data_IF_863996309384
#
_entry.id   IF_863996309384
#
_cell.length_a   1.000
_cell.length_b   1.000
_cell.length_c   1.000
_cell.angle_alpha   90.00
_cell.angle_beta   90.00
_cell.angle_gamma   90.00
#
_symmetry.space_group_name_H-M   'P 1'
#
loop_
_entity.id
_entity.type
_entity.pdbx_description
1 polymer ?
#
# COMPACT_ATOMS: atom_id res chain seq x y z
N UNK A 1 -18.78 4.48 24.06
CA UNK A 1 -19.01 5.79 23.86
C UNK A 1 -17.10 6.22 23.66
N UNK A 2 -16.19 6.19 24.82
CA UNK A 2 -14.83 6.58 24.79
C UNK A 2 -13.81 5.90 23.41
N UNK A 3 -13.68 4.60 23.76
CA UNK A 3 -13.05 4.74 22.24
C UNK A 3 -13.32 4.96 20.81
N UNK A 4 -14.79 5.06 20.42
CA UNK A 4 -15.42 5.48 19.43
C UNK A 4 -14.69 6.81 19.43
N UNK A 5 -14.92 7.62 20.00
CA UNK A 5 -14.38 9.07 20.22
C UNK A 5 -12.74 9.26 19.90
N UNK A 6 -12.25 8.26 20.79
CA UNK A 6 -10.39 8.23 20.61
C UNK A 6 -10.60 7.91 18.78
N UNK A 7 -11.12 7.13 18.05
CA UNK A 7 -11.33 6.94 16.62
C UNK A 7 -11.75 7.85 15.97
N UNK A 8 -12.64 8.95 16.28
CA UNK A 8 -12.93 9.94 15.72
C UNK A 8 -11.81 10.95 15.44
N UNK A 9 -11.06 11.14 16.87
CA UNK A 9 -10.47 12.72 17.19
C UNK A 9 -9.00 12.06 16.20
N UNK A 10 -8.64 10.88 15.95
CA UNK A 10 -7.75 10.40 14.86
C UNK A 10 -8.13 10.83 13.16
N UNK A 11 -9.49 10.77 12.62
CA UNK A 11 -9.33 11.44 11.52
C UNK A 11 -9.12 12.96 11.21
N UNK A 12 -8.51 13.99 12.13
CA UNK A 12 -8.56 15.15 12.00
C UNK A 12 -7.05 15.51 13.22
N UNK A 13 -5.96 16.33 12.13
CA UNK A 13 -4.78 16.87 12.98
C UNK A 13 -5.70 17.73 14.68
N UNK A 14 -5.00 17.51 15.51
CA UNK A 14 -5.86 17.70 16.75
C UNK A 14 -6.20 19.43 17.23
N UNK A 15 -5.73 20.12 15.97
CA UNK A 15 -6.18 21.76 16.16
C UNK A 15 -7.08 21.54 15.52
N UNK A 16 -7.49 20.73 13.90
CA UNK A 16 -8.45 20.93 13.51
C UNK A 16 -9.87 20.27 13.31
N UNK A 17 -9.61 18.73 14.82
CA UNK A 17 -10.52 18.48 16.02
C UNK A 17 -11.24 19.09 16.69
N UNK A 18 -10.55 20.08 17.22
CA UNK A 18 -10.49 20.49 18.12
C UNK A 18 -11.85 22.07 17.91
N UNK A 19 -11.28 22.67 16.70
CA UNK A 19 -12.04 23.91 15.93
C UNK A 19 -13.42 23.33 15.80
N UNK A 20 -13.64 21.64 14.79
CA UNK A 20 -14.58 21.27 14.44
C UNK A 20 -15.54 21.00 15.48
N UNK A 21 -15.26 20.26 16.79
CA UNK A 21 -16.05 20.14 17.29
C UNK A 21 -16.68 20.67 18.60
N UNK A 22 -15.80 22.06 18.88
CA UNK A 22 -16.34 23.06 19.79
C UNK A 22 -17.36 23.98 18.18
N UNK A 23 -17.39 24.42 17.07
CA UNK A 23 -17.91 24.78 16.54
C UNK A 23 -19.29 24.18 16.04
N UNK A 24 -19.24 22.47 15.95
CA UNK A 24 -20.62 21.68 16.09
C UNK A 24 -20.93 21.46 17.24
N UNK A 25 -20.60 21.70 18.21
CA UNK A 25 -21.14 21.69 19.96
C UNK A 25 -21.77 22.71 19.86
N UNK A 26 -21.47 24.24 19.54
CA UNK A 26 -22.30 25.42 19.54
C UNK A 26 -23.14 25.39 18.12
N UNK A 27 -23.23 24.91 17.30
CA UNK A 27 -24.53 24.58 16.35
C UNK A 27 -25.62 23.97 17.21
N UNK A 28 -24.81 22.48 17.25
CA UNK A 28 -26.33 21.80 18.11
C UNK A 28 -26.69 21.86 19.32
N UNK A 29 -26.21 22.62 19.88
CA UNK A 29 -26.89 23.70 21.36
C UNK A 29 -27.83 24.63 20.55
N UNK A 30 -27.48 25.38 19.70
CA UNK A 30 -27.93 26.52 18.94
C UNK A 30 -28.77 25.55 18.24
N UNK A 31 -29.33 24.75 17.88
CA UNK A 31 -30.13 23.84 17.12
C UNK A 31 -31.39 23.26 18.07
N UNK A 32 -30.87 22.33 19.29
CA UNK A 32 -31.88 22.36 20.73
C UNK A 32 -32.28 23.56 21.53
N UNK A 33 -31.99 24.57 21.22
CA UNK A 33 -32.66 25.54 21.91
C UNK A 33 -33.50 26.75 21.49
N UNK A 34 -33.19 26.42 19.72
CA UNK A 34 -34.08 27.06 18.75
C UNK A 34 -35.22 25.55 18.33
N UNK A 35 -34.84 24.39 18.60
CA UNK A 35 -35.87 23.41 18.18
C UNK A 35 -35.78 23.38 16.61
N UNK A 36 -35.07 23.53 16.19
CA UNK A 36 -34.37 23.55 14.50
C UNK A 36 -33.75 22.26 14.00
N UNK A 37 -34.18 21.60 12.98
CA UNK A 37 -33.69 20.50 12.39
C UNK A 37 -32.07 20.60 12.07
N UNK A 38 -31.28 19.70 12.08
CA UNK A 38 -30.22 19.30 11.77
C UNK A 38 -29.76 19.71 10.26
N UNK A 39 -29.40 21.17 9.62
CA UNK A 39 -29.65 21.07 8.28
C UNK A 39 -29.04 22.11 7.85
N UNK A 40 -28.77 22.71 6.50
CA UNK A 40 -27.79 23.27 6.10
C UNK A 40 -28.63 25.38 6.27
N UNK A 41 -30.14 25.04 6.39
CA UNK A 41 -30.65 26.41 6.31
C UNK A 41 -30.82 26.61 8.24
N UNK A 42 -30.37 25.72 9.31
CA UNK A 42 -30.52 26.34 10.66
C UNK A 42 -28.64 26.45 10.44
N UNK A 43 -27.68 25.98 9.67
CA UNK A 43 -26.20 26.55 9.57
C UNK A 43 -26.25 28.18 9.31
N UNK A 44 -26.94 28.74 8.06
CA UNK A 44 -26.81 29.63 7.88
C UNK A 44 -27.81 30.79 8.98
N UNK A 45 -28.43 30.25 9.57
CA UNK A 45 -29.15 31.13 10.65
C UNK A 45 -28.63 31.35 12.11
N UNK A 46 -27.63 29.85 12.02
CA UNK A 46 -26.93 30.16 13.19
C UNK A 46 -25.30 30.62 13.02
N UNK A 47 -24.89 31.19 11.61
CA UNK A 47 -23.80 31.58 10.98
C UNK A 47 -24.24 33.41 11.35
N UNK A 48 -25.18 33.29 10.90
CA UNK A 48 -25.63 35.02 11.08
C UNK A 48 -25.99 35.57 12.52
N UNK A 49 -26.50 34.73 13.51
CA UNK A 49 -26.88 34.58 14.95
C UNK A 49 -25.24 35.04 15.92
N UNK A 50 -24.37 34.25 15.43
CA UNK A 50 -23.04 34.53 16.26
C UNK A 50 -22.10 35.42 15.94
N UNK A 51 -22.18 36.06 17.00
CA UNK A 51 -20.77 37.36 17.01
C UNK A 51 -19.59 36.92 16.22
N UNK A 52 -18.59 37.21 15.10
CA UNK A 52 -17.41 36.53 14.61
C UNK A 52 -17.10 37.65 13.52
N UNK A 53 -16.01 37.33 13.47
CA UNK A 53 -15.58 38.65 11.94
C UNK A 53 -15.93 37.82 10.94
N UNK A 54 -16.23 38.48 9.56
CA UNK A 54 -16.98 37.99 8.54
C UNK A 54 -15.86 36.88 7.84
N UNK A 55 -14.58 36.97 8.11
CA UNK A 55 -13.47 35.97 7.87
C UNK A 55 -13.38 34.67 8.56
N UNK A 56 -14.08 34.68 10.02
CA UNK A 56 -14.33 33.41 10.89
C UNK A 56 -15.51 32.92 10.50
N UNK A 57 -16.33 33.90 10.16
CA UNK A 57 -17.70 33.42 9.51
C UNK A 57 -17.83 32.49 8.13
N UNK A 58 -17.08 32.97 6.92
CA UNK A 58 -16.53 32.45 6.14
C UNK A 58 -16.13 31.13 6.05
N UNK A 59 -14.94 30.74 7.20
CA UNK A 59 -14.29 29.78 7.51
C UNK A 59 -15.15 28.84 7.94
N UNK A 60 -15.94 29.47 8.71
CA UNK A 60 -17.43 28.49 9.46
C UNK A 60 -18.52 27.59 8.57
N UNK A 61 -18.68 28.60 7.73
CA UNK A 61 -19.57 28.43 6.57
C UNK A 61 -18.89 26.77 5.88
N UNK A 62 -17.62 26.95 5.84
CA UNK A 62 -16.92 25.82 5.01
C UNK A 62 -16.80 24.96 5.61
N UNK A 63 -16.39 24.53 7.38
CA UNK A 63 -15.98 23.80 8.15
C UNK A 63 -17.81 22.94 8.54
N UNK A 64 -18.71 23.87 8.30
CA UNK A 64 -19.94 23.26 8.96
C UNK A 64 -20.65 22.57 7.41
N UNK A 65 -20.55 23.06 6.60
CA UNK A 65 -20.66 22.37 5.13
C UNK A 65 -20.05 21.57 4.81
N UNK A 66 -18.52 21.04 5.23
CA UNK A 66 -17.68 19.64 4.97
C UNK A 66 -18.28 18.83 6.19
N UNK A 67 -18.86 19.03 7.25
CA UNK A 67 -19.45 18.04 7.71
C UNK A 67 -21.30 17.64 7.57
N UNK A 68 -21.96 18.51 6.97
CA UNK A 68 -23.24 18.11 6.22
C UNK A 68 -22.74 17.40 5.34
N UNK A 69 -22.17 17.58 4.35
CA UNK A 69 -21.84 17.11 3.08
C UNK A 69 -20.99 15.59 3.46
N UNK A 70 -20.73 15.24 4.65
CA UNK A 70 -20.05 13.58 4.92
C UNK A 70 -20.85 12.55 4.48
N UNK A 71 -20.89 12.76 2.93
CA UNK A 71 -21.12 11.21 2.56
C UNK A 71 -20.48 9.74 2.26
N UNK A 72 -20.86 10.03 3.85
CA UNK A 72 -19.50 8.69 4.00
C UNK A 72 -20.56 8.55 5.73
N UNK A 73 -20.81 6.62 5.54
CA UNK A 73 -21.57 6.62 6.84
C UNK A 73 -20.34 6.50 7.69
N UNK A 74 -21.29 6.39 9.63
CA UNK A 74 -20.42 6.04 10.28
C UNK A 74 -19.62 4.95 10.43
N UNK A 75 -19.75 3.99 9.84
CA UNK A 75 -18.83 2.51 9.95
C UNK A 75 -17.85 3.22 8.49
N UNK A 76 -18.22 4.01 7.37
CA UNK A 76 -16.74 4.15 6.73
C UNK A 76 -15.98 5.17 7.60
N UNK A 77 -16.26 6.06 8.19
CA UNK A 77 -15.46 6.55 9.41
C UNK A 77 -15.13 6.38 10.27
N UNK A 78 -15.33 4.86 10.66
CA UNK A 78 -14.48 4.50 11.72
C UNK A 78 -13.72 3.40 11.61
N UNK A 79 -13.77 3.09 9.99
CA UNK A 79 -12.96 2.43 9.24
C UNK A 79 -11.28 3.54 8.69
N UNK A 80 -11.75 4.69 8.79
CA UNK A 80 -10.69 5.86 8.18
C UNK A 80 -10.18 5.84 9.37
N UNK A 81 -10.79 6.07 10.34
CA UNK A 81 -10.14 6.13 12.07
C UNK A 81 -9.17 5.34 12.50
N UNK A 82 -9.47 4.09 12.43
CA UNK A 82 -8.59 2.62 12.70
C UNK A 82 -7.14 2.37 11.44
N UNK A 83 -7.80 2.97 10.26
CA UNK A 83 -6.97 3.11 9.30
C UNK A 83 -5.46 3.82 9.44
N UNK A 84 -6.00 4.93 10.53
CA UNK A 84 -4.37 5.90 11.16
C UNK A 84 -4.09 5.20 11.80
N UNK A 85 -5.47 4.91 13.25
CA UNK A 85 -4.31 4.38 14.58
C UNK A 85 -3.79 3.21 13.64
N UNK A 86 -4.02 2.37 13.48
CA UNK A 86 -3.36 1.58 12.28
C UNK A 86 -1.75 1.66 11.95
N UNK A 87 -1.90 2.64 11.35
CA UNK A 87 -0.70 3.18 10.46
C UNK A 87 -0.02 3.65 11.59
N UNK A 88 0.08 4.47 12.69
CA UNK A 88 0.68 5.42 13.55
C UNK A 88 0.99 3.99 14.44
N UNK A 89 0.24 3.35 14.80
CA UNK A 89 0.74 2.11 15.64
C UNK A 89 1.89 1.03 15.51
N UNK A 90 1.59 0.48 13.27
CA UNK A 90 2.52 -0.53 12.91
C UNK A 90 3.98 0.49 12.89
N UNK A 91 3.63 2.18 12.82
CA UNK A 91 5.29 3.16 13.04
C UNK A 91 5.76 2.10 14.13
N UNK A 92 4.96 2.57 15.24
CA UNK A 92 5.79 1.69 16.48
C UNK A 92 5.65 0.23 16.88
N UNK A 93 5.11 -0.56 15.93
CA UNK A 93 5.31 -2.56 15.67
C UNK A 93 5.22 -2.65 14.56
N UNK A 94 6.08 -2.46 14.20
CA UNK A 94 5.83 -3.30 12.50
C UNK A 94 6.34 -4.66 12.75
N UNK A 95 5.39 -5.17 12.84
CA UNK A 95 5.79 -6.78 12.94
C UNK A 95 5.65 -7.12 11.24
N UNK A 96 5.79 -6.61 10.47
CA UNK A 96 6.28 -6.63 9.27
C UNK A 96 7.91 -7.32 8.85
N UNK A 97 7.56 -7.89 8.46
CA UNK A 97 8.97 -9.06 7.80
C UNK A 97 9.72 -8.09 7.47
N UNK A 98 10.69 -8.51 7.85
CA UNK A 98 12.45 -7.22 8.09
C UNK A 98 12.55 -7.61 6.43
N UNK A 99 13.03 -6.84 5.71
CA UNK A 99 13.64 -6.85 4.10
C UNK A 99 14.69 -7.72 3.83
N UNK A 100 14.95 -8.50 3.12
CA UNK A 100 16.27 -8.86 3.41
C UNK A 100 17.57 -7.52 2.28
N UNK A 101 18.38 -7.98 2.59
CA UNK A 101 19.39 -7.19 1.76
C UNK A 101 19.23 -8.37 0.26
N UNK A 102 20.07 -7.39 -0.38
CA UNK A 102 20.76 -7.85 -1.39
C UNK A 102 21.55 -9.27 -1.52
N UNK A 103 22.15 -9.05 -0.72
CA UNK A 103 23.37 -9.51 -0.41
C UNK A 103 23.15 -11.14 0.13
N UNK A 104 21.57 -10.73 1.29
CA UNK A 104 21.32 -11.90 1.84
C UNK A 104 20.94 -12.55 0.90
N UNK A 105 19.94 -11.83 0.00
CA UNK A 105 19.04 -12.47 -1.20
C UNK A 105 19.96 -13.07 -2.33
N UNK A 106 21.32 -12.51 -2.60
CA UNK A 106 22.34 -13.58 -3.02
C UNK A 106 22.78 -15.23 -2.77
N UNK A 107 22.56 -15.23 -1.02
CA UNK A 107 23.00 -16.07 -0.65
C UNK A 107 21.79 -17.46 -0.27
N UNK A 108 20.45 -16.25 -0.45
CA UNK A 108 19.05 -17.24 -0.41
C UNK A 108 18.99 -18.20 -2.17
N UNK A 109 20.12 -17.55 -2.92
CA UNK A 109 19.60 -17.95 -4.58
C UNK A 109 20.83 -18.86 -4.34
N UNK A 110 21.85 -18.79 -3.74
CA UNK A 110 23.10 -19.85 -3.90
C UNK A 110 22.54 -21.20 -3.29
N UNK A 111 22.18 -20.84 -2.24
CA UNK A 111 21.72 -22.24 -1.32
C UNK A 111 21.16 -23.04 -1.61
N UNK A 112 20.21 -22.80 -2.78
CA UNK A 112 19.51 -23.83 -3.67
C UNK A 112 19.63 -24.80 -4.12
N UNK A 113 19.54 -25.95 -4.55
CA UNK A 113 20.79 -26.81 -5.30
C UNK A 113 19.99 -27.29 -6.72
N UNK A 114 18.64 -26.79 -7.28
CA UNK A 114 17.92 -26.65 -7.81
C UNK A 114 17.96 -24.97 -8.79
N UNK A 115 18.53 -25.58 -9.90
CA UNK A 115 19.12 -23.88 -10.61
C UNK A 115 17.68 -23.50 -10.83
N UNK A 116 16.66 -23.95 -11.68
CA UNK A 116 15.21 -23.57 -11.74
C UNK A 116 14.72 -22.79 -10.35
N UNK A 117 14.82 -23.31 -9.53
CA UNK A 117 14.16 -22.34 -8.63
C UNK A 117 15.20 -21.49 -8.11
N UNK A 118 16.42 -21.37 -8.39
CA UNK A 118 17.30 -20.22 -7.49
C UNK A 118 16.72 -19.07 -9.01
N UNK A 119 16.29 -19.23 -10.42
CA UNK A 119 15.61 -18.11 -11.55
C UNK A 119 13.98 -17.89 -10.93
N UNK A 120 13.48 -18.65 -10.02
CA UNK A 120 12.17 -18.78 -9.62
C UNK A 120 12.13 -17.20 -8.78
N UNK A 121 13.33 -17.90 -7.50
CA UNK A 121 13.32 -16.98 -6.29
C UNK A 121 14.21 -15.76 -7.04
N UNK A 122 15.11 -15.42 -7.95
CA UNK A 122 15.35 -13.93 -8.16
C UNK A 122 14.52 -13.48 -8.80
N UNK A 123 13.45 -13.89 -9.61
CA UNK A 123 12.25 -13.29 -10.76
C UNK A 123 11.20 -13.07 -9.38
N UNK A 124 11.35 -13.72 -8.51
CA UNK A 124 10.26 -13.23 -7.29
C UNK A 124 10.56 -12.11 -6.68
N UNK A 125 11.70 -11.58 -6.28
CA UNK A 125 12.71 -10.80 -5.92
C UNK A 125 12.60 -9.79 -6.70
N UNK A 126 13.33 -9.87 -8.26
CA UNK A 126 13.00 -8.38 -9.34
C UNK A 126 12.02 -7.99 -9.08
N UNK A 127 10.76 -8.77 -9.19
CA UNK A 127 9.66 -8.15 -9.51
C UNK A 127 8.74 -7.62 -8.20
N UNK A 128 8.91 -7.46 -7.35
CA UNK A 128 8.61 -7.81 -5.57
C UNK A 128 7.59 -8.39 -5.51
N UNK A 129 7.44 -9.35 -6.74
CA UNK A 129 5.87 -10.18 -6.64
C UNK A 129 5.96 -11.20 -5.17
N UNK A 130 4.19 -11.84 -5.50
CA UNK A 130 4.13 -12.75 -4.38
C UNK A 130 4.36 -14.03 -4.84
N UNK A 131 4.81 -15.23 -4.20
CA UNK A 131 4.79 -16.28 -4.81
C UNK A 131 3.59 -16.85 -5.56
N UNK A 132 2.53 -16.82 -4.95
CA UNK A 132 0.83 -16.96 -5.58
C UNK A 132 1.13 -16.46 -6.91
N UNK A 133 1.90 -14.94 -6.88
CA UNK A 133 2.10 -14.64 -8.85
C UNK A 133 3.05 -14.99 -9.47
N UNK A 134 3.77 -15.41 -9.00
CA UNK A 134 5.06 -16.39 -9.98
C UNK A 134 4.50 -17.47 -10.18
N UNK A 135 3.55 -18.06 -9.33
CA UNK A 135 3.66 -19.35 -9.44
C UNK A 135 2.28 -20.12 -10.70
N UNK A 136 1.49 -18.54 -10.99
CA UNK A 136 0.69 -19.20 -12.15
C UNK A 136 1.22 -18.34 -13.53
N UNK A 137 2.85 -18.14 -13.51
CA UNK A 137 3.27 -18.01 -14.64
C UNK A 137 3.72 -19.18 -15.46
N UNK A 138 3.57 -19.43 -17.00
CA UNK A 138 3.64 -19.81 -17.80
C UNK A 138 4.85 -19.48 -18.52
N UNK A 139 5.14 -20.14 -19.37
CA UNK A 139 5.80 -19.69 -20.38
C UNK A 139 5.18 -18.90 -21.61
N UNK A 140 3.72 -19.10 -22.03
CA UNK A 140 3.21 -18.22 -22.51
C UNK A 140 3.07 -16.43 -21.55
N UNK A 141 3.50 -16.79 -20.74
CA UNK A 141 3.63 -15.08 -19.82
C UNK A 141 4.60 -14.56 -20.30
N UNK A 142 5.84 -14.90 -21.10
CA UNK A 142 6.92 -14.43 -21.18
C UNK A 142 6.99 -13.93 -23.24
N UNK A 143 7.55 -12.89 -22.95
CA UNK A 143 7.53 -12.06 -24.43
C UNK A 143 8.93 -11.92 -24.66
N UNK A 144 9.51 -12.72 -25.35
CA UNK A 144 10.94 -12.54 -26.22
C UNK A 144 11.33 -11.28 -27.24
N UNK A 145 12.24 -10.63 -26.01
CA UNK A 145 12.52 -9.10 -27.51
C UNK A 145 13.93 -9.59 -27.99
N UNK A 146 13.93 -9.14 -29.13
CA UNK A 146 14.74 -9.31 -30.08
C UNK A 146 15.81 -8.49 -29.23
N UNK A 147 17.30 -8.81 -28.73
CA UNK A 147 18.70 -8.86 -27.95
C UNK A 147 18.55 -8.27 -27.02
N UNK A 148 18.03 -9.78 -25.78
CA UNK A 148 18.32 -10.09 -24.45
C UNK A 148 17.98 -9.34 -23.48
N UNK A 149 16.72 -8.83 -23.79
CA UNK A 149 15.41 -8.51 -23.01
C UNK A 149 14.60 -9.86 -22.98
N UNK A 150 13.62 -9.44 -21.53
CA UNK A 150 12.29 -10.01 -21.55
C UNK A 150 11.48 -9.63 -21.02
N UNK A 151 10.03 -8.90 -21.65
CA UNK A 151 8.73 -8.40 -20.80
C UNK A 151 7.93 -9.61 -20.82
N UNK A 152 7.49 -9.56 -19.23
CA UNK A 152 6.41 -10.24 -19.03
C UNK A 152 5.17 -9.89 -18.77
N UNK A 153 3.89 -10.30 -18.97
CA UNK A 153 2.45 -9.76 -19.02
C UNK A 153 2.30 -11.05 -17.60
N UNK A 154 1.76 -10.35 -16.29
CA UNK A 154 0.78 -10.77 -15.94
C UNK A 154 -0.40 -11.11 -15.88
N UNK A 155 -0.67 -12.48 -15.85
CA UNK A 155 -2.14 -13.21 -15.89
C UNK A 155 -3.10 -12.62 -15.44
N UNK A 156 -2.67 -11.88 -14.13
CA UNK A 156 -3.65 -10.71 -13.01
C UNK A 156 -3.06 -10.02 -13.02
N UNK A 157 -3.56 -8.45 -12.98
CA UNK A 157 -3.03 -7.67 -12.31
C UNK A 157 -2.31 -7.82 -10.90
N UNK A 158 -1.10 -7.56 -10.33
CA UNK A 158 -0.69 -8.08 -9.18
C UNK A 158 -1.30 -7.57 -7.85
N UNK A 159 -1.72 -8.02 -7.08
CA UNK A 159 -2.92 -7.18 -5.67
C UNK A 159 -1.63 -5.73 -5.26
N UNK A 160 -0.39 -5.75 -5.69
CA UNK A 160 0.10 -4.84 -5.12
C UNK A 160 0.04 -3.48 -6.13
N UNK A 161 -0.19 -3.76 -7.58
CA UNK A 161 -0.91 -2.61 -8.93
C UNK A 161 -2.38 -1.98 -8.31
N UNK A 162 -3.27 -2.73 -7.27
CA UNK A 162 -4.41 -2.02 -6.26
C UNK A 162 -4.20 -0.75 -5.62
N UNK A 163 -3.29 -0.85 -5.34
CA UNK A 163 -2.84 -0.25 -3.94
C UNK A 163 -2.16 1.32 -4.40
N UNK A 164 -1.61 1.30 -5.94
CA UNK A 164 -1.01 2.47 -6.17
C UNK A 164 -1.71 2.99 -6.85
N UNK A 165 -2.01 3.99 -7.33
CA UNK A 165 -2.50 4.91 -8.52
C UNK A 165 -1.37 5.35 -9.69
N UNK A 166 -0.21 5.05 -9.23
CA UNK A 166 0.93 5.28 -10.55
C UNK A 166 1.01 3.49 -10.39
N UNK A 167 0.45 2.51 -10.28
CA UNK A 167 0.95 0.55 -9.68
C UNK A 167 1.11 0.66 -11.00
N UNK A 168 2.22 -0.27 -10.68
CA UNK A 168 3.51 -1.57 -11.38
C UNK A 168 3.22 -1.51 -12.78
N UNK A 169 3.96 -1.80 -13.86
CA UNK A 169 3.37 -1.61 -14.84
C UNK A 169 3.31 -3.22 -15.37
N UNK A 170 2.03 -3.42 -15.80
CA UNK A 170 1.73 -5.09 -15.86
C UNK A 170 2.52 -5.66 -16.97
N UNK A 171 3.68 -5.14 -17.40
CA UNK A 171 5.05 -5.69 -17.98
C UNK A 171 6.27 -5.07 -16.57
N UNK A 172 6.97 -6.23 -16.87
CA UNK A 172 8.38 -6.02 -16.18
C UNK A 172 9.08 -6.12 -17.42
N UNK A 173 10.63 -5.64 -17.14
CA UNK A 173 12.07 -5.84 -18.29
C UNK A 173 12.70 -6.24 -17.41
N UNK A 174 13.01 -7.55 -18.16
CA UNK A 174 15.11 -7.87 -17.39
C UNK A 174 15.46 -7.98 -18.44
N UNK A 175 16.82 -7.85 -18.24
CA UNK A 175 18.06 -7.71 -19.54
C UNK A 175 19.35 -8.43 -19.34
N UNK A 176 20.13 -8.73 -19.30
CA UNK A 176 21.46 -9.38 -18.94
C UNK A 176 21.18 -10.74 -18.77
N UNK A 177 21.90 -11.35 -17.47
CA UNK A 177 22.16 -13.06 -16.79
C UNK A 177 20.42 -13.07 -16.24
N UNK A 178 19.96 -11.94 -15.84
CA UNK A 178 18.70 -12.50 -15.16
C UNK A 178 17.48 -12.76 -16.78
N UNK A 179 17.69 -11.86 -17.52
CA UNK A 179 16.89 -12.52 -18.45
C UNK A 179 17.40 -13.82 -19.56
N UNK A 180 18.76 -14.11 -19.36
CA UNK A 180 18.51 -15.26 -20.31
C UNK A 180 18.66 -16.40 -19.20
N UNK A 181 18.91 -16.40 -18.08
CA UNK A 181 18.14 -17.66 -17.79
C UNK A 181 16.90 -18.24 -17.33
N UNK A 182 16.00 -16.76 -17.53
CA UNK A 182 14.80 -16.95 -17.17
C UNK A 182 14.13 -17.47 -18.68
N UNK A 183 14.81 -16.97 -19.54
CA UNK A 183 14.45 -17.48 -20.97
C UNK A 183 14.72 -19.08 -21.27
N UNK A 184 15.75 -19.26 -20.74
CA UNK A 184 16.15 -20.88 -20.41
C UNK A 184 15.30 -21.59 -19.83
N UNK A 185 14.88 -21.26 -18.42
CA UNK A 185 13.78 -21.91 -17.93
C UNK A 185 12.68 -21.78 -18.27
N UNK A 186 12.10 -21.18 -18.93
CA UNK A 186 10.79 -21.35 -19.90
C UNK A 186 10.55 -21.76 -21.01
N UNK A 187 11.96 -22.32 -21.67
CA UNK A 187 12.49 -23.24 -23.09
C UNK A 187 12.45 -24.68 -22.24
N UNK A 188 11.97 -24.79 -21.26
CA UNK A 188 12.65 -25.94 -20.72
C UNK A 188 11.00 -26.62 -19.84
N UNK A 189 9.97 -25.76 -19.51
CA UNK A 189 8.92 -25.76 -19.34
C UNK A 189 7.75 -26.44 -20.59
N UNK A 190 6.47 -27.13 -20.23
CA UNK A 190 5.91 -27.33 -21.27
C UNK A 190 4.78 -26.19 -21.46
N UNK A 191 3.56 -26.47 -22.55
CA UNK A 191 3.17 -24.99 -22.51
C UNK A 191 2.33 -24.64 -21.65
N UNK A 192 1.83 -25.61 -20.46
CA UNK A 192 0.76 -25.29 -19.44
C UNK A 192 1.58 -25.60 -18.25
N UNK A 193 2.77 -25.67 -18.39
CA UNK A 193 3.75 -26.01 -16.97
C UNK A 193 3.86 -24.88 -16.44
N UNK A 194 3.94 -24.78 -14.80
CA UNK A 194 3.74 -23.94 -13.92
C UNK A 194 5.24 -24.07 -13.59
N UNK A 195 5.65 -22.60 -13.98
CA UNK A 195 6.73 -21.76 -13.54
C UNK A 195 7.63 -22.49 -12.52
N UNK A 196 6.87 -23.35 -11.55
CA UNK A 196 6.89 -23.31 -9.80
C UNK A 196 6.43 -24.27 -9.09
N UNK A 197 6.66 -25.40 -8.74
CA UNK A 197 5.70 -25.91 -7.75
C UNK A 197 6.46 -25.37 -6.40
N UNK A 198 7.29 -24.69 -6.05
CA UNK A 198 7.23 -24.32 -4.37
C UNK A 198 6.44 -24.35 -3.91
N UNK A 199 6.66 -24.53 -2.59
CA UNK A 199 5.04 -24.23 -1.34
C UNK A 199 5.93 -23.05 -0.79
N UNK A 200 4.51 -22.01 -0.18
CA UNK A 200 5.02 -20.61 0.39
C UNK A 200 5.86 -22.10 2.27
N UNK A 201 5.13 -22.97 2.60
CA UNK A 201 5.92 -23.20 3.75
C UNK A 201 7.38 -24.40 3.54
N UNK A 202 7.91 -24.28 2.01
CA UNK A 202 9.26 -24.70 1.73
C UNK A 202 9.75 -23.29 1.36
N UNK A 203 9.46 -22.31 1.15
CA UNK A 203 10.51 -21.19 0.93
C UNK A 203 10.35 -20.60 2.47
N UNK A 204 9.43 -20.38 3.12
CA UNK A 204 9.46 -20.32 4.75
C UNK A 204 10.60 -21.06 5.35
N UNK A 205 10.73 -22.38 5.28
CA UNK A 205 11.74 -23.51 5.88
C UNK A 205 13.08 -22.86 5.56
N UNK A 206 13.01 -22.41 4.66
CA UNK A 206 14.69 -22.15 3.58
C UNK A 206 14.73 -20.67 4.06
N UNK A 207 14.00 -19.83 4.77
CA UNK A 207 14.18 -18.32 4.20
C UNK A 207 14.44 -18.37 6.43
N UNK A 208 14.31 -19.26 7.34
CA UNK A 208 14.48 -19.61 8.65
C UNK A 208 15.68 -18.90 8.99
N UNK A 209 17.17 -19.60 8.40
CA UNK A 209 18.26 -19.57 8.43
C UNK A 209 18.46 -17.48 8.62
N UNK A 210 17.88 -17.02 7.81
CA UNK A 210 17.93 -15.55 7.98
C UNK A 210 17.36 -14.84 8.50
N UNK A 211 16.03 -15.43 9.52
CA UNK A 211 15.02 -14.87 10.20
C UNK A 211 14.29 -14.18 8.90
N UNK A 212 13.85 -14.54 8.10
CA UNK A 212 13.03 -13.81 7.09
C UNK A 212 11.80 -14.82 6.77
N UNK A 213 10.68 -14.26 6.02
CA UNK A 213 9.71 -14.74 5.93
C UNK A 213 9.35 -14.61 3.93
N UNK A 214 8.67 -15.30 3.40
CA UNK A 214 8.16 -14.91 2.03
C UNK A 214 7.79 -13.57 1.92
N UNK A 215 7.39 -12.79 2.82
CA UNK A 215 6.91 -11.60 2.15
C UNK A 215 8.33 -10.67 3.06
N UNK A 216 9.41 -10.89 3.40
CA UNK A 216 10.68 -10.04 3.30
C UNK A 216 11.44 -10.27 1.82
N UNK A 217 10.71 -11.52 0.73
CA UNK A 217 11.27 -11.27 -0.24
C UNK A 217 11.18 -9.57 -0.97
N UNK A 218 9.06 -9.75 -1.39
CA UNK A 218 8.74 -8.71 -1.91
C UNK A 218 9.08 -7.69 -1.47
N UNK A 219 9.75 -7.34 -0.15
CA UNK A 219 9.86 -5.76 0.55
C UNK A 219 10.96 -5.97 -0.02
N UNK A 220 12.32 -6.20 -0.55
CA UNK A 220 13.74 -5.98 -0.13
C UNK A 220 13.95 -5.90 -1.18
N UNK A 221 13.62 -5.72 -2.63
CA UNK A 221 13.90 -4.85 -3.80
C UNK A 221 13.56 -3.55 -3.20
N UNK A 222 11.88 -3.19 -3.40
CA UNK A 222 11.79 -1.54 -2.87
C UNK A 222 12.63 -0.44 -2.06
N UNK A 223 13.26 -1.35 -1.05
CA UNK A 223 14.54 -0.98 -0.28
C UNK A 223 15.69 -0.94 -0.56
N UNK A 224 15.76 -1.73 -1.53
CA UNK A 224 17.42 -1.72 -2.10
C UNK A 224 17.25 -0.71 -3.06
N UNK A 225 16.20 -0.60 -4.01
CA UNK A 225 15.95 0.61 -5.09
C UNK A 225 15.73 2.22 -4.28
N UNK A 226 15.51 1.69 -3.51
CA UNK A 226 15.41 3.13 -2.17
C UNK A 226 16.88 3.38 -2.18
N UNK A 227 17.38 2.46 -1.56
CA UNK A 227 18.70 2.37 -1.04
C UNK A 227 20.08 3.47 -2.55
N UNK A 228 19.42 2.58 -3.54
CA UNK A 228 20.18 3.19 -4.57
C UNK A 228 19.96 4.67 -4.86
N UNK A 229 18.64 5.09 -5.28
CA UNK A 229 18.55 6.01 -5.50
C UNK A 229 18.60 6.84 -4.28
N UNK A 230 19.04 6.48 -3.25
CA UNK A 230 19.25 7.43 -1.71
C UNK A 230 20.89 8.03 -2.08
N UNK A 231 21.34 6.76 -2.46
CA UNK A 231 23.15 6.71 -2.86
C UNK A 231 23.30 7.20 -4.01
N UNK A 232 22.38 7.29 -5.11
CA UNK A 232 23.36 8.07 -6.08
C UNK A 232 22.22 9.63 -6.53
N UNK A 233 21.82 9.95 -5.28
CA UNK A 233 20.87 11.22 -5.73
C UNK A 233 20.18 11.01 -6.87
N UNK A 234 19.18 10.06 -7.13
CA UNK A 234 18.78 9.69 -8.42
C UNK A 234 16.96 10.54 -8.21
N UNK A 235 17.16 11.48 -7.53
CA UNK A 235 15.41 12.08 -7.55
C UNK A 235 16.02 13.16 -8.41
N UNK A 236 15.58 13.83 -9.44
CA UNK A 236 15.60 14.61 -9.77
C UNK A 236 14.42 15.80 -9.50
N UNK A 237 14.68 16.69 -9.10
CA UNK A 237 13.53 17.54 -8.94
C UNK A 237 13.28 18.11 -10.04
#
# INVERSE_FOLDING_TARGET
MKRAKEVAREMWAPSTWEQRTSLAGRFATFCRTHEQPTGEESCAVFLMAIDVAPSTRRQYTRMLRSMLEMNRTPLDMMILGLQKIAVRSETKQTKQARPLTKEEMNQVIRSRTDWKERVVVRLAWMTASRRSEIAVLTANSFTLEARVAIAWDWPAAPKTARADPHGASRFVRARGQDAFDTITLCRTLQENEKLTNITNAQVERALVPWNATAHSIKRGVPRHTAQIVGAHNLIHT
#
